data_IF_878352713560
#
_entry.id   IF_878352713560
#
_cell.length_a   1.000
_cell.length_b   1.000
_cell.length_c   1.000
_cell.angle_alpha   90.00
_cell.angle_beta   90.00
_cell.angle_gamma   90.00
#
_symmetry.space_group_name_H-M   'P 1'
#
loop_
_entity.id
_entity.type
_entity.pdbx_description
1 polymer ?
#
# COMPACT_ATOMS: atom_id res chain seq x y z
N UNK A 1 14.93 3.26 2.90
CA UNK A 1 15.09 4.37 2.57
C UNK A 1 15.93 5.47 3.78
N UNK A 2 15.74 4.74 5.00
CA UNK A 2 16.84 5.54 6.21
C UNK A 2 18.25 5.42 6.23
N UNK A 3 18.68 4.75 5.35
CA UNK A 3 20.42 4.47 5.15
C UNK A 3 21.32 4.83 4.09
N UNK A 4 20.73 5.51 2.84
CA UNK A 4 21.40 5.68 1.40
C UNK A 4 20.49 7.80 1.02
N UNK A 5 20.10 8.01 1.76
CA UNK A 5 19.44 9.58 1.53
C UNK A 5 19.40 10.09 0.36
N UNK A 6 18.98 9.45 -0.77
CA UNK A 6 18.11 10.26 -1.96
C UNK A 6 16.98 11.28 -1.70
N UNK A 7 17.18 12.30 -0.92
CA UNK A 7 16.16 12.92 -1.09
C UNK A 7 16.00 13.58 -2.32
N UNK A 8 14.86 13.16 -2.36
CA UNK A 8 13.41 13.05 -4.02
C UNK A 8 12.58 13.14 -3.58
N UNK A 9 11.81 14.14 -4.52
CA UNK A 9 10.48 13.80 -4.90
C UNK A 9 10.02 12.38 -4.82
N UNK A 10 10.88 11.62 -5.53
CA UNK A 10 10.21 10.07 -5.73
C UNK A 10 10.09 9.39 -4.85
N UNK A 11 11.23 9.83 -3.77
CA UNK A 11 11.18 8.90 -2.90
C UNK A 11 9.88 9.48 -1.56
N UNK A 12 9.77 10.58 -2.08
CA UNK A 12 8.61 11.16 -0.79
C UNK A 12 7.48 10.75 -1.25
N UNK A 13 7.14 10.69 -2.60
CA UNK A 13 5.74 10.08 -3.43
C UNK A 13 5.51 8.43 -2.79
N UNK A 14 7.11 7.58 -2.90
CA UNK A 14 6.60 6.51 -2.88
C UNK A 14 6.72 6.00 -1.33
N UNK A 15 7.08 6.82 -0.25
CA UNK A 15 6.92 6.85 1.01
C UNK A 15 5.42 7.27 1.50
N UNK A 16 4.90 8.55 0.56
CA UNK A 16 3.47 8.78 0.78
C UNK A 16 2.60 7.36 0.16
N UNK A 17 3.46 6.77 -0.80
CA UNK A 17 2.63 5.90 -1.38
C UNK A 17 2.29 4.24 -0.14
N UNK A 18 3.26 4.21 0.69
CA UNK A 18 3.17 3.27 1.20
C UNK A 18 2.61 3.64 2.46
N UNK A 19 2.48 4.53 3.17
CA UNK A 19 2.13 5.42 4.21
C UNK A 19 0.25 5.50 3.99
N UNK A 20 -0.29 5.51 3.11
CA UNK A 20 -1.39 5.56 2.35
C UNK A 20 -2.01 3.93 2.32
N UNK A 21 -1.44 3.61 1.61
CA UNK A 21 -1.81 1.54 1.99
C UNK A 21 -1.72 1.32 3.51
N UNK A 22 -0.63 1.72 4.26
CA UNK A 22 -1.02 1.47 5.82
C UNK A 22 -1.73 1.61 6.51
N UNK A 23 -2.63 2.73 6.11
CA UNK A 23 -3.36 3.45 6.44
C UNK A 23 -4.86 2.52 5.94
N UNK A 24 -4.80 2.52 4.76
CA UNK A 24 -5.98 1.72 4.12
C UNK A 24 -5.94 0.43 5.05
N UNK A 25 -5.41 -0.39 4.86
CA UNK A 25 -5.26 -1.75 5.20
C UNK A 25 -4.86 -1.92 6.85
N UNK A 26 -5.22 -0.65 7.86
CA UNK A 26 -4.75 -0.65 9.19
C UNK A 26 -3.20 -1.96 9.28
N UNK A 27 -1.96 -1.95 8.52
CA UNK A 27 -1.38 -2.96 8.67
C UNK A 27 0.05 -2.06 8.80
N UNK A 28 0.99 -2.47 9.48
CA UNK A 28 2.26 -2.19 9.14
C UNK A 28 2.92 -2.66 7.94
N UNK A 29 3.53 -2.11 7.39
CA UNK A 29 4.95 -2.32 5.73
C UNK A 29 5.24 -3.64 6.19
N UNK A 30 5.98 -3.35 7.80
CA UNK A 30 6.46 -5.03 7.51
C UNK A 30 6.21 -5.42 9.10
N UNK A 31 5.68 -7.06 9.07
CA UNK A 31 4.52 -7.52 9.98
C UNK A 31 5.24 -8.78 10.08
N UNK A 32 6.07 -9.48 10.83
CA UNK A 32 7.13 -10.61 11.16
C UNK A 32 6.15 -11.28 11.72
N UNK A 33 5.18 -11.41 12.23
CA UNK A 33 4.33 -12.34 12.95
C UNK A 33 3.22 -12.67 11.75
N UNK A 34 3.35 -12.52 10.32
CA UNK A 34 2.58 -12.83 9.67
C UNK A 34 3.06 -13.96 8.52
N UNK A 35 1.98 -14.54 8.04
CA UNK A 35 2.87 -15.80 7.16
C UNK A 35 4.04 -15.31 5.57
N UNK A 36 4.24 -16.37 5.36
CA UNK A 36 5.39 -15.65 4.59
C UNK A 36 4.54 -15.17 3.09
N UNK A 37 4.77 -13.84 2.83
CA UNK A 37 4.07 -13.26 1.54
C UNK A 37 3.03 -12.31 1.79
N UNK A 38 2.62 -12.28 3.00
CA UNK A 38 2.27 -11.20 3.83
C UNK A 38 2.70 -10.42 4.69
N UNK A 39 3.88 -10.74 5.06
CA UNK A 39 5.26 -9.68 5.80
C UNK A 39 5.48 -8.82 5.07
N UNK A 40 5.25 -8.82 3.53
CA UNK A 40 5.61 -7.41 3.35
C UNK A 40 4.22 -6.34 2.72
N UNK A 41 3.77 -5.57 3.12
CA UNK A 41 2.55 -4.74 2.65
C UNK A 41 2.34 -4.88 1.24
N UNK A 42 3.25 -4.44 0.61
CA UNK A 42 2.97 -3.72 -0.85
C UNK A 42 2.93 -5.55 -1.62
N UNK A 43 3.87 -6.52 -1.37
CA UNK A 43 3.56 -7.47 -2.15
C UNK A 43 2.09 -8.02 -1.71
N UNK A 44 1.89 -8.08 -0.65
CA UNK A 44 0.37 -8.77 -0.16
C UNK A 44 -0.46 -7.90 -1.14
N UNK A 45 -0.54 -6.19 -1.00
CA UNK A 45 -1.27 -5.39 -1.97
C UNK A 45 -1.44 -5.29 -3.70
N UNK A 46 -0.55 -6.24 -3.89
CA UNK A 46 -0.20 -6.03 -5.40
C UNK A 46 -0.74 -7.69 -5.58
N UNK A 47 -0.71 -8.90 -5.25
CA UNK A 47 -1.22 -9.52 -5.34
C UNK A 47 -3.06 -9.65 -5.02
N UNK A 48 -3.48 -8.95 -4.18
CA UNK A 48 -5.08 -8.40 -4.05
C UNK A 48 -5.28 -7.69 -4.87
N UNK A 49 -4.60 -6.89 -5.51
CA UNK A 49 -4.57 -6.03 -7.24
C UNK A 49 -4.83 -6.94 -8.23
N UNK A 50 -3.92 -7.61 -8.44
CA UNK A 50 -3.72 -9.00 -9.43
C UNK A 50 -5.02 -9.76 -9.43
N UNK A 51 -5.13 -10.31 -8.44
CA UNK A 51 -6.39 -10.97 -7.78
C UNK A 51 -7.81 -10.57 -8.10
N UNK A 52 -8.17 -9.24 -8.14
CA UNK A 52 -9.21 -8.58 -8.26
C UNK A 52 -9.66 -8.13 -6.89
N UNK A 53 -9.07 -8.83 -5.85
CA UNK A 53 -9.87 -8.45 -4.51
C UNK A 53 -9.21 -7.43 -4.15
N UNK A 54 -9.07 -5.89 -4.29
CA UNK A 54 -8.53 -4.91 -3.66
C UNK A 54 -8.89 -4.27 -3.02
N UNK A 55 -10.81 -5.18 -2.57
CA UNK A 55 -11.21 -4.63 -1.45
C UNK A 55 -10.85 -5.19 0.10
N UNK A 56 -10.60 -6.41 -0.20
CA UNK A 56 -10.07 -7.39 1.30
C UNK A 56 -8.81 -7.05 1.46
N UNK A 57 -8.50 -5.80 0.78
CA UNK A 57 -6.90 -4.74 1.89
C UNK A 57 -7.86 -4.20 2.38
N UNK A 58 -9.05 -3.50 2.80
CA UNK A 58 -9.56 -2.59 3.47
C UNK A 58 -9.57 -2.86 4.78
N UNK A 59 -9.05 -2.58 6.05
CA UNK A 59 -9.41 -2.30 7.13
C UNK A 59 -11.45 -2.22 7.29
N UNK A 60 -11.74 -2.64 8.80
CA UNK A 60 -13.43 -2.99 8.40
C UNK A 60 -13.59 -1.28 8.78
N UNK A 61 -12.52 -0.20 9.75
CA UNK A 61 -13.11 0.92 9.98
C UNK A 61 -12.93 1.65 8.21
N UNK A 62 -12.28 1.33 7.79
CA UNK A 62 -12.38 2.47 6.62
C UNK A 62 -12.90 1.48 5.85
N UNK A 63 -13.45 0.70 5.46
CA UNK A 63 -14.98 -0.08 4.94
C UNK A 63 -15.95 0.47 5.61
N UNK A 64 -16.40 1.04 6.16
CA UNK A 64 -17.40 1.29 7.08
C UNK A 64 -17.76 2.91 6.78
N UNK A 65 -16.37 3.67 6.93
CA UNK A 65 -16.24 5.27 7.16
C UNK A 65 -16.09 5.81 5.30
N UNK A 66 -15.58 5.00 4.44
CA UNK A 66 -15.34 5.63 3.04
C UNK A 66 -15.95 4.49 2.21
N UNK A 67 -16.25 5.61 1.35
CA UNK A 67 -17.17 5.00 -0.02
C UNK A 67 -16.11 3.58 -1.04
N UNK A 68 -16.94 2.69 -1.13
CA UNK A 68 -15.79 1.97 -2.02
C UNK A 68 -15.13 2.28 -3.17
N UNK A 69 -15.79 2.99 -3.82
CA UNK A 69 -15.42 4.09 -5.13
C UNK A 69 -13.77 5.00 -4.28
N UNK A 70 -14.31 5.83 -3.45
CA UNK A 70 -12.99 6.39 -2.71
C UNK A 70 -12.01 5.75 -2.49
N UNK A 71 -12.17 4.49 -1.65
CA UNK A 71 -10.77 3.78 -1.22
C UNK A 71 -10.28 2.61 -2.35
N UNK A 72 -11.36 2.20 -3.45
CA UNK A 72 -10.25 1.81 -4.76
C UNK A 72 -9.63 2.85 -5.51
N UNK A 73 -9.97 4.15 -5.65
CA UNK A 73 -9.20 5.03 -6.10
C UNK A 73 -8.26 5.47 -5.26
N UNK A 74 -8.39 5.84 -3.83
CA UNK A 74 -7.26 5.48 -2.89
C UNK A 74 -5.97 4.31 -2.87
N UNK A 75 -6.27 3.07 -3.22
CA UNK A 75 -5.73 1.89 -3.46
C UNK A 75 -4.82 2.06 -4.70
N UNK A 76 -5.43 2.70 -6.05
CA UNK A 76 -4.69 2.74 -6.86
C UNK A 76 -3.60 4.03 -6.81
N UNK A 77 -4.18 5.15 -6.76
CA UNK A 77 -3.07 6.17 -6.15
C UNK A 77 -1.76 5.52 -5.58
N UNK A 78 -1.95 4.51 -4.21
CA UNK A 78 -0.76 4.07 -3.43
C UNK A 78 -0.17 3.36 -4.18
N UNK A 79 -0.76 2.08 -4.81
CA UNK A 79 0.07 1.39 -6.08
C UNK A 79 0.55 1.90 -6.42
N UNK A 80 0.16 3.31 -7.30
CA UNK A 80 0.78 4.03 -8.88
C UNK A 80 2.16 4.40 -8.32
N UNK A 81 2.06 5.14 -6.66
CA UNK A 81 2.94 5.84 -5.96
C UNK A 81 4.41 4.62 -5.46
N UNK A 82 4.35 3.92 -5.29
CA UNK A 82 5.38 2.56 -4.64
C UNK A 82 5.15 1.78 -6.28
N UNK A 83 4.83 2.20 -7.48
CA UNK A 83 5.25 1.14 -8.54
C UNK A 83 7.07 1.72 -8.77
N UNK A 84 7.83 0.96 -8.69
CA UNK A 84 9.32 1.43 -9.46
C UNK A 84 9.18 2.39 -10.67
N UNK A 85 9.59 3.58 -11.19
CA UNK A 85 9.82 3.60 -12.58
C UNK A 85 10.81 2.57 -13.18
N UNK A 86 10.46 1.59 -14.21
CA UNK A 86 11.36 1.15 -15.07
C UNK A 86 11.89 1.99 -16.41
N UNK A 87 12.54 2.95 -15.86
CA UNK A 87 12.98 3.61 -16.94
C UNK A 87 14.60 3.55 -16.53
#
# INVERSE_FOLDING_TARGET
YAMRGQLSTKADVYSFGVLLLEILSGRKNTDIHLSQGMQNLLEWAWRLYMGGAVLDMLDSTVRETCSQEQALRCIRVGLLCVQADTT
#
